data_IF_860125645514
#
_entry.id   IF_860125645514
#
_cell.length_a   1.000
_cell.length_b   1.000
_cell.length_c   1.000
_cell.angle_alpha   90.00
_cell.angle_beta   90.00
_cell.angle_gamma   90.00
#
_symmetry.space_group_name_H-M   'P 1'
#
loop_
_entity.id
_entity.type
_entity.pdbx_description
1 polymer ?
#
# COMPACT_ATOMS: atom_id res chain seq x y z
N UNK A 1 51.97 1.84 94.77
CA UNK A 1 52.03 0.19 95.18
C UNK A 1 51.87 -0.64 94.11
N UNK A 2 53.01 -1.20 92.87
CA UNK A 2 52.71 -2.13 92.47
C UNK A 2 51.93 -2.42 91.74
N UNK A 3 52.12 -2.68 90.19
CA UNK A 3 52.40 -3.90 89.57
C UNK A 3 51.72 -5.29 89.08
N UNK A 4 51.88 -5.73 87.97
CA UNK A 4 52.14 -5.81 86.91
C UNK A 4 51.47 -6.21 85.72
N UNK A 5 51.79 -6.37 84.07
CA UNK A 5 51.63 -7.62 83.07
C UNK A 5 50.81 -8.18 82.40
N UNK A 6 50.61 -7.75 81.33
CA UNK A 6 50.44 -8.28 79.87
C UNK A 6 49.70 -10.08 80.48
N UNK A 7 48.90 -10.64 78.82
CA UNK A 7 49.28 -11.27 77.81
C UNK A 7 48.40 -11.73 77.00
N UNK A 8 48.69 -11.83 75.73
CA UNK A 8 48.28 -12.92 74.81
C UNK A 8 46.42 -12.50 74.02
N UNK A 9 46.05 -12.31 73.26
CA UNK A 9 46.59 -12.08 71.92
C UNK A 9 45.41 -12.94 71.37
N UNK A 10 45.01 -12.41 70.25
CA UNK A 10 44.10 -13.52 69.03
C UNK A 10 43.76 -12.68 67.86
N UNK A 11 44.02 -12.83 66.89
CA UNK A 11 43.89 -12.11 65.40
C UNK A 11 42.19 -11.77 64.73
N UNK A 12 42.17 -10.71 64.11
CA UNK A 12 40.99 -10.39 63.46
C UNK A 12 41.02 -10.45 62.14
N UNK A 13 40.01 -11.15 61.73
CA UNK A 13 39.97 -11.37 60.27
C UNK A 13 39.31 -10.45 59.41
N UNK A 14 39.29 -9.34 59.26
CA UNK A 14 38.50 -8.34 58.33
C UNK A 14 39.56 -7.68 57.48
N UNK A 15 39.86 -8.74 56.72
CA UNK A 15 40.74 -8.44 55.09
C UNK A 15 39.46 -8.07 53.92
N UNK A 16 39.99 -6.81 53.99
CA UNK A 16 39.83 -5.94 53.04
C UNK A 16 39.08 -6.37 51.28
N UNK A 17 37.48 -6.48 51.09
CA UNK A 17 37.23 -7.22 50.29
C UNK A 17 36.38 -5.72 49.40
N UNK A 18 37.17 -4.40 49.13
CA UNK A 18 36.23 -3.46 48.79
C UNK A 18 36.46 -3.82 47.00
N UNK A 19 36.05 -4.34 46.45
CA UNK A 19 35.93 -5.07 44.70
C UNK A 19 35.39 -3.51 44.34
N UNK A 20 36.44 -2.73 44.13
CA UNK A 20 36.03 -1.66 42.78
C UNK A 20 34.96 -2.18 41.89
N UNK A 21 33.36 -1.94 41.86
CA UNK A 21 32.44 -2.01 41.20
C UNK A 21 33.61 -1.46 39.08
N UNK A 22 34.29 -1.83 38.62
CA UNK A 22 34.68 -0.86 37.60
C UNK A 22 32.93 -0.91 36.56
N UNK A 23 32.79 0.75 36.78
CA UNK A 23 31.55 0.58 35.64
C UNK A 23 32.59 0.84 34.32
N UNK A 24 32.24 -0.24 33.45
CA UNK A 24 32.51 -0.80 32.44
C UNK A 24 31.74 0.27 31.65
N UNK A 25 33.01 1.61 31.28
CA UNK A 25 31.86 2.16 29.99
C UNK A 25 31.58 1.68 28.66
N UNK A 26 30.22 1.84 28.81
CA UNK A 26 29.62 0.67 28.27
C UNK A 26 29.37 1.55 26.82
N UNK A 27 30.48 2.15 25.94
CA UNK A 27 30.37 2.69 24.74
C UNK A 27 29.61 1.24 23.84
N UNK A 28 27.82 1.46 24.19
CA UNK A 28 26.61 0.94 22.82
C UNK A 28 27.47 1.79 21.81
N UNK A 29 28.75 0.71 21.16
CA UNK A 29 28.67 1.54 19.89
C UNK A 29 27.67 1.46 19.22
N UNK A 30 26.82 2.64 18.64
CA UNK A 30 25.64 2.84 17.81
C UNK A 30 26.17 1.98 16.40
N UNK A 31 26.19 0.69 16.50
CA UNK A 31 26.68 -0.24 15.42
C UNK A 31 25.47 0.23 14.36
N UNK A 32 25.44 1.35 13.15
CA UNK A 32 24.81 1.74 12.07
C UNK A 32 23.73 0.16 11.30
N UNK A 33 22.56 0.29 11.84
CA UNK A 33 22.03 -0.95 11.23
C UNK A 33 22.08 -1.01 9.39
N UNK A 34 22.62 -1.74 9.09
CA UNK A 34 22.72 -1.54 7.79
C UNK A 34 21.59 -2.08 6.96
N UNK A 35 21.15 -1.04 6.16
CA UNK A 35 19.44 -1.58 5.82
C UNK A 35 19.78 -2.53 4.34
N UNK A 36 19.15 -3.58 4.36
CA UNK A 36 18.80 -4.76 3.76
C UNK A 36 18.60 -4.94 2.73
N UNK A 37 19.50 -5.69 1.41
CA UNK A 37 18.40 -5.62 0.12
C UNK A 37 17.67 -6.96 0.65
N UNK A 38 16.26 -6.26 -0.31
CA UNK A 38 15.29 -7.01 0.08
C UNK A 38 15.23 -8.12 -1.01
N UNK A 39 14.54 -9.21 -0.48
CA UNK A 39 14.50 -10.68 -0.98
C UNK A 39 14.31 -10.64 -3.03
N UNK A 40 13.48 -9.55 -3.65
CA UNK A 40 13.39 -9.81 -5.08
C UNK A 40 13.53 -8.30 -5.47
N UNK A 41 13.86 -7.51 -4.69
CA UNK A 41 14.71 -6.24 -4.84
C UNK A 41 13.18 -5.24 -5.82
N UNK A 42 11.92 -5.48 -5.66
CA UNK A 42 10.82 -5.08 -6.33
C UNK A 42 10.87 -3.85 -4.77
N UNK A 43 10.78 -3.68 -3.74
CA UNK A 43 10.86 -2.45 -3.07
C UNK A 43 12.52 -1.93 -2.40
N UNK A 44 12.56 -0.89 -2.40
CA UNK A 44 13.91 -0.29 -1.77
C UNK A 44 14.00 0.18 -0.70
N UNK A 45 14.43 0.47 0.46
CA UNK A 45 14.10 0.45 1.54
C UNK A 45 15.27 1.69 1.74
N UNK A 46 15.06 3.14 2.25
CA UNK A 46 16.42 4.07 2.26
C UNK A 46 17.23 3.71 3.50
N UNK A 47 18.34 4.56 3.87
CA UNK A 47 19.18 4.63 4.57
C UNK A 47 18.41 4.88 6.32
N UNK A 48 17.54 5.51 6.06
CA UNK A 48 16.54 5.97 7.09
C UNK A 48 15.42 4.96 7.77
N UNK A 49 15.67 4.10 7.10
CA UNK A 49 14.34 2.78 7.14
C UNK A 49 15.18 1.88 8.45
N UNK A 50 13.81 1.89 9.58
CA UNK A 50 14.42 0.99 11.21
C UNK A 50 13.82 -0.26 10.88
N UNK A 51 14.56 -1.25 11.91
CA UNK A 51 13.92 -2.59 11.78
C UNK A 51 12.92 -2.43 13.15
N UNK A 52 12.14 -3.29 12.90
CA UNK A 52 11.18 -3.10 13.80
C UNK A 52 11.29 -4.57 15.02
N UNK A 53 11.74 -4.60 16.18
CA UNK A 53 12.58 -5.54 16.79
C UNK A 53 11.29 -5.69 17.83
N UNK A 54 10.42 -4.76 18.45
CA UNK A 54 9.74 -4.04 19.91
C UNK A 54 8.25 -3.70 19.46
N UNK A 55 6.95 -4.25 19.38
CA UNK A 55 6.12 -3.50 19.19
C UNK A 55 5.41 -2.27 19.96
N UNK A 56 6.49 -1.90 21.16
CA UNK A 56 5.53 -0.73 22.11
C UNK A 56 6.71 0.50 21.63
N UNK A 57 7.55 0.30 21.30
CA UNK A 57 8.65 1.03 21.22
C UNK A 57 9.04 1.43 19.56
N UNK A 58 7.99 0.77 18.73
CA UNK A 58 7.81 1.18 17.19
C UNK A 58 6.63 1.64 17.63
N UNK A 59 5.65 1.53 18.44
CA UNK A 59 3.84 2.44 18.32
C UNK A 59 4.25 3.93 19.28
N UNK A 60 5.52 3.96 20.20
CA UNK A 60 5.55 4.80 20.98
C UNK A 60 5.98 5.88 20.09
N UNK A 61 7.44 5.53 18.79
CA UNK A 61 8.04 6.09 18.21
C UNK A 61 6.83 6.67 16.93
N UNK A 62 6.09 6.03 16.22
CA UNK A 62 5.10 6.52 15.22
C UNK A 62 4.20 7.65 15.85
N UNK A 63 3.61 7.64 17.30
CA UNK A 63 2.98 8.70 18.06
C UNK A 63 3.14 9.52 18.25
N UNK A 64 4.77 9.29 18.32
CA UNK A 64 5.45 10.65 18.73
C UNK A 64 6.14 11.29 17.88
N UNK A 65 6.42 11.20 16.96
CA UNK A 65 7.09 11.52 15.88
C UNK A 65 6.41 11.58 14.21
N UNK A 66 5.38 10.99 14.30
CA UNK A 66 4.54 10.94 12.92
C UNK A 66 3.22 11.29 13.81
N UNK A 67 3.01 11.94 14.44
CA UNK A 67 1.21 12.17 14.82
C UNK A 67 0.24 12.70 13.92
N UNK A 68 -0.61 12.17 13.44
CA UNK A 68 -1.71 12.39 12.69
C UNK A 68 -2.21 14.28 12.97
N UNK A 69 -1.80 14.82 11.62
CA UNK A 69 -2.87 16.50 11.62
C UNK A 69 -3.82 16.64 12.36
N UNK A 70 -3.36 17.38 13.05
CA UNK A 70 -4.80 18.09 14.11
C UNK A 70 -5.84 18.67 12.94
N UNK A 71 -6.72 17.97 13.49
CA UNK A 71 -8.16 17.90 12.18
C UNK A 71 -8.65 16.75 11.51
N UNK A 72 -7.57 15.82 11.44
CA UNK A 72 -7.66 15.23 10.70
C UNK A 72 -8.81 13.89 11.54
N UNK A 73 -10.55 14.15 11.61
CA UNK A 73 -11.33 13.82 12.41
C UNK A 73 -11.66 12.55 10.78
N UNK A 74 -12.50 11.76 11.74
CA UNK A 74 -13.41 10.73 10.76
C UNK A 74 -13.09 9.22 10.38
N UNK A 75 -13.27 8.63 9.87
CA UNK A 75 -13.23 6.79 9.85
C UNK A 75 -12.06 7.14 8.38
N UNK A 76 -11.49 8.18 7.58
CA UNK A 76 -10.66 8.26 7.22
C UNK A 76 -10.60 8.22 5.36
N UNK A 77 -12.06 7.99 5.34
CA UNK A 77 -12.42 8.19 3.69
C UNK A 77 -12.68 9.65 3.27
N UNK A 78 -12.72 9.60 1.89
CA UNK A 78 -12.40 10.92 1.25
C UNK A 78 -13.57 11.63 1.15
N UNK A 79 -14.93 11.04 0.71
CA UNK A 79 -16.49 11.76 0.46
C UNK A 79 -17.20 10.28 1.12
N UNK A 80 -17.80 10.80 1.76
CA UNK A 80 -18.93 9.82 2.27
C UNK A 80 -20.42 10.10 1.95
N UNK A 81 -20.65 11.16 0.66
CA UNK A 81 -21.80 11.51 0.11
C UNK A 81 -22.35 11.18 -1.58
N UNK A 82 -21.37 10.85 -2.24
CA UNK A 82 -21.38 10.38 -3.76
C UNK A 82 -20.65 9.19 -3.72
N UNK A 83 -21.29 8.63 -4.62
CA UNK A 83 -20.77 7.20 -4.84
C UNK A 83 -19.72 7.25 -6.45
N UNK A 84 -19.91 8.22 -7.04
CA UNK A 84 -18.80 8.73 -8.31
C UNK A 84 -17.58 10.04 -7.75
N UNK A 85 -16.43 9.79 -7.88
CA UNK A 85 -15.00 10.70 -7.82
C UNK A 85 -14.44 10.42 -8.46
N UNK A 86 -14.03 11.81 -8.41
CA UNK A 86 -12.84 12.61 -9.42
C UNK A 86 -11.60 12.50 -9.27
N UNK A 87 -10.64 11.88 -9.05
CA UNK A 87 -8.96 11.86 -8.55
C UNK A 87 -8.25 12.52 -9.47
N UNK A 88 -7.61 13.88 -8.70
CA UNK A 88 -6.86 14.30 -9.43
C UNK A 88 -5.31 14.72 -8.77
N UNK A 89 -4.56 14.64 -9.69
CA UNK A 89 -3.20 15.17 -8.80
C UNK A 89 -2.20 15.17 -9.58
N UNK A 90 -0.95 16.23 -9.43
CA UNK A 90 -0.02 16.80 -9.87
C UNK A 90 1.07 15.88 -9.47
N UNK A 91 1.83 15.23 -11.19
CA UNK A 91 2.79 14.36 -10.76
C UNK A 91 4.67 15.03 -10.51
N UNK A 92 4.22 16.40 -10.76
CA UNK A 92 5.48 17.62 -10.30
C UNK A 92 5.41 17.83 -9.28
N UNK A 93 4.05 18.23 -8.43
CA UNK A 93 3.95 18.86 -7.45
C UNK A 93 3.45 17.48 -6.48
N UNK A 94 3.90 18.03 -5.03
CA UNK A 94 3.73 16.98 -3.75
C UNK A 94 2.33 16.94 -3.00
N UNK A 95 1.97 17.96 -3.69
CA UNK A 95 0.56 18.16 -3.04
C UNK A 95 -0.34 17.07 -3.01
N UNK A 96 -1.31 17.43 -2.04
CA UNK A 96 -2.50 15.89 -1.48
C UNK A 96 -3.48 15.70 -2.88
N UNK A 97 -3.92 14.40 -3.30
CA UNK A 97 -4.83 14.45 -4.67
C UNK A 97 -5.89 15.23 -4.01
N UNK A 98 -6.17 15.89 -4.69
CA UNK A 98 -7.72 16.54 -4.87
C UNK A 98 -8.92 15.57 -5.36
N UNK A 99 -9.89 15.87 -4.38
CA UNK A 99 -11.02 14.56 -5.15
C UNK A 99 -12.24 15.55 -5.29
N UNK A 100 -12.80 15.70 -6.41
CA UNK A 100 -14.18 16.32 -6.94
C UNK A 100 -15.34 15.53 -6.87
N UNK A 101 -16.31 15.55 -6.19
CA UNK A 101 -17.52 14.94 -6.69
C UNK A 101 -18.34 15.70 -8.04
N UNK A 102 -18.67 14.15 -8.49
CA UNK A 102 -19.72 14.71 -9.93
C UNK A 102 -21.10 13.87 -9.64
N UNK A 103 -22.08 14.77 -9.78
CA UNK A 103 -23.52 14.54 -9.90
C UNK A 103 -23.75 13.20 -10.53
N UNK A 104 -24.07 11.90 -10.67
CA UNK A 104 -24.90 11.17 -11.64
C UNK A 104 -25.46 11.06 -12.47
N UNK A 105 -26.19 12.64 -12.70
CA UNK A 105 -27.24 12.84 -13.39
C UNK A 105 -26.61 13.62 -14.40
N UNK A 106 -25.36 13.51 -14.99
CA UNK A 106 -24.67 14.72 -15.77
C UNK A 106 -24.40 13.52 -16.78
N UNK A 107 -23.78 12.00 -16.57
CA UNK A 107 -23.35 10.72 -17.00
C UNK A 107 -24.39 10.57 -18.19
N UNK A 108 -25.25 10.54 -18.02
CA UNK A 108 -27.04 9.93 -18.72
C UNK A 108 -27.09 10.58 -19.82
N UNK A 109 -26.99 11.84 -20.15
CA UNK A 109 -27.71 12.83 -21.00
C UNK A 109 -26.42 13.03 -22.29
N UNK A 110 -25.23 12.52 -22.02
CA UNK A 110 -24.25 12.37 -23.19
C UNK A 110 -24.48 11.23 -24.22
N UNK A 111 -24.81 10.11 -23.20
CA UNK A 111 -24.89 8.55 -24.12
C UNK A 111 -26.02 8.77 -25.12
N UNK A 112 -26.70 9.82 -25.25
CA UNK A 112 -28.09 9.35 -25.91
C UNK A 112 -28.43 10.26 -27.28
N UNK A 113 -27.23 11.20 -27.67
CA UNK A 113 -27.33 12.44 -28.70
C UNK A 113 -26.67 11.59 -30.09
N UNK A 114 -26.01 10.91 -30.25
CA UNK A 114 -25.45 10.29 -31.31
C UNK A 114 -26.59 8.63 -31.98
N UNK A 115 -27.40 9.31 -32.26
CA UNK A 115 -28.18 8.19 -33.58
C UNK A 115 -30.05 8.44 -33.41
N UNK A 116 -30.36 9.42 -34.27
CA UNK A 116 -31.00 10.02 -35.20
C UNK A 116 -31.25 11.09 -36.05
N UNK A 117 -31.76 11.00 -37.30
CA UNK A 117 -32.00 11.94 -38.39
C UNK A 117 -30.92 12.12 -39.49
N UNK A 118 -30.36 10.93 -40.02
CA UNK A 118 -30.18 11.24 -41.57
C UNK A 118 -31.21 10.66 -42.49
N UNK A 119 -32.19 11.56 -42.72
CA UNK A 119 -33.33 11.26 -43.99
C UNK A 119 -34.20 12.32 -43.40
N UNK A 120 -34.18 13.38 -44.19
CA UNK A 120 -34.65 14.37 -45.24
C UNK A 120 -34.68 15.22 -46.25
N UNK A 121 -34.82 15.33 -47.47
CA UNK A 121 -34.84 16.72 -48.26
C UNK A 121 -35.78 17.94 -48.49
N UNK A 122 -34.99 18.82 -48.78
CA UNK A 122 -35.63 20.41 -49.71
C UNK A 122 -36.28 21.39 -48.93
N UNK A 123 -35.74 22.51 -48.78
CA UNK A 123 -36.25 23.58 -49.59
C UNK A 123 -35.67 24.97 -49.02
N UNK A 124 -35.82 25.79 -50.29
CA UNK A 124 -35.22 26.97 -50.35
C UNK A 124 -35.43 28.22 -49.21
N UNK A 125 -34.72 29.02 -48.95
CA UNK A 125 -34.75 30.44 -48.76
C UNK A 125 -35.06 31.05 -47.80
N UNK A 126 -34.37 31.62 -46.78
CA UNK A 126 -34.29 33.17 -46.64
C UNK A 126 -33.36 34.12 -45.83
N UNK A 127 -32.84 35.25 -46.66
CA UNK A 127 -32.01 36.17 -45.67
C UNK A 127 -32.31 36.18 -44.43
N UNK A 128 -31.34 36.52 -43.41
CA UNK A 128 -31.38 37.48 -42.06
C UNK A 128 -29.62 37.49 -41.94
N UNK A 129 -28.91 38.26 -42.43
CA UNK A 129 -28.25 39.46 -41.30
C UNK A 129 -28.37 39.36 -40.21
N UNK A 130 -26.96 38.94 -39.84
CA UNK A 130 -26.01 40.09 -39.08
C UNK A 130 -26.36 39.37 -37.12
N UNK A 131 -25.10 38.97 -36.99
CA UNK A 131 -24.25 39.50 -35.58
C UNK A 131 -23.04 39.08 -35.40
N UNK A 132 -21.87 40.06 -36.00
CA UNK A 132 -20.81 39.81 -35.11
C UNK A 132 -20.50 39.83 -33.51
N UNK A 133 -19.98 38.51 -33.18
CA UNK A 133 -19.29 38.39 -31.95
C UNK A 133 -17.84 37.71 -32.10
N UNK A 134 -17.19 38.86 -32.33
CA UNK A 134 -15.47 37.88 -32.61
C UNK A 134 -14.99 36.95 -31.04
N UNK A 135 -15.41 35.73 -31.72
CA UNK A 135 -14.42 34.79 -30.74
C UNK A 135 -13.06 34.93 -30.89
N UNK A 136 -12.28 35.94 -29.98
CA UNK A 136 -10.62 35.51 -30.42
C UNK A 136 -10.19 34.64 -30.02
N UNK A 137 -9.96 33.93 -31.35
CA UNK A 137 -9.37 32.63 -31.45
C UNK A 137 -7.67 32.72 -31.15
N UNK A 138 -7.64 32.53 -29.68
CA UNK A 138 -6.72 32.24 -28.72
C UNK A 138 -5.72 31.10 -29.75
N UNK A 139 -5.02 31.19 -30.56
CA UNK A 139 -3.68 30.34 -31.01
C UNK A 139 -2.60 30.96 -30.16
N UNK A 140 -2.45 30.07 -29.20
CA UNK A 140 -1.12 29.51 -28.49
C UNK A 140 -0.93 28.65 -29.08
N UNK A 141 0.60 28.32 -29.73
CA UNK A 141 1.13 27.27 -30.20
C UNK A 141 1.86 26.58 -28.78
N UNK A 142 1.35 25.38 -28.60
CA UNK A 142 2.25 23.88 -28.84
C UNK A 142 3.94 24.31 -27.90
N UNK A 143 4.11 24.28 -27.41
CA UNK A 143 4.66 23.39 -25.76
C UNK A 143 4.35 22.34 -25.59
N UNK A 144 4.47 21.20 -26.22
CA UNK A 144 3.76 19.59 -25.64
C UNK A 144 3.96 20.00 -24.12
N UNK A 145 3.18 20.39 -23.68
CA UNK A 145 2.72 19.86 -21.79
C UNK A 145 2.81 18.67 -21.94
N UNK A 146 3.84 18.50 -20.97
CA UNK A 146 4.07 16.49 -20.43
C UNK A 146 2.80 16.75 -19.87
N UNK A 147 1.94 15.70 -19.71
CA UNK A 147 1.04 15.14 -19.43
C UNK A 147 1.22 14.82 -17.44
N UNK A 148 1.11 15.92 -17.08
CA UNK A 148 1.71 15.92 -15.95
C UNK A 148 0.63 15.72 -14.51
N UNK A 149 -0.83 15.22 -15.31
CA UNK A 149 -1.88 15.31 -14.26
C UNK A 149 -2.27 14.09 -14.26
N UNK A 150 -2.68 13.08 -13.38
CA UNK A 150 -3.48 12.08 -12.81
C UNK A 150 -4.88 12.28 -12.82
N UNK A 151 -5.91 12.42 -13.50
CA UNK A 151 -7.34 12.09 -13.91
C UNK A 151 -7.86 10.76 -13.24
N UNK A 152 -8.30 10.20 -12.52
CA UNK A 152 -8.93 9.14 -12.54
C UNK A 152 -10.67 8.81 -12.02
N UNK A 153 -11.47 8.41 -12.65
CA UNK A 153 -12.68 8.18 -12.07
C UNK A 153 -13.08 7.04 -11.39
N UNK A 154 -13.40 6.84 -10.21
CA UNK A 154 -13.58 5.85 -9.39
C UNK A 154 -15.10 6.31 -8.58
N UNK A 155 -15.91 4.79 -8.60
CA UNK A 155 -16.98 4.68 -8.03
C UNK A 155 -16.67 3.74 -6.80
N UNK A 156 -17.29 4.21 -5.78
CA UNK A 156 -17.49 3.80 -3.94
C UNK A 156 -18.91 3.47 -3.72
N UNK A 157 -19.34 2.94 -2.77
CA UNK A 157 -20.37 2.84 -2.04
C UNK A 157 -20.75 3.79 -0.54
N UNK A 158 -21.47 4.36 -0.79
CA UNK A 158 -21.44 5.47 0.51
C UNK A 158 -22.13 5.24 1.60
N UNK A 159 -23.45 4.58 0.58
CA UNK A 159 -24.50 3.72 1.54
C UNK A 159 -24.41 2.61 2.46
N UNK A 160 -23.30 1.41 1.81
CA UNK A 160 -22.80 0.73 2.79
C UNK A 160 -22.63 0.97 4.09
N UNK A 161 -21.93 1.99 4.79
CA UNK A 161 -21.41 2.36 5.49
C UNK A 161 -22.80 2.74 6.78
N UNK A 162 -23.91 2.98 6.36
CA UNK A 162 -25.12 3.56 6.60
C UNK A 162 -26.24 1.71 7.20
N UNK A 163 -25.98 1.06 6.27
CA UNK A 163 -26.49 -0.18 6.42
C UNK A 163 -26.51 -1.48 7.14
N UNK A 164 -25.16 -1.42 7.57
CA UNK A 164 -24.76 -3.03 7.64
C UNK A 164 -23.67 -2.38 9.36
N UNK A 165 -24.18 -2.57 10.56
CA UNK A 165 -23.67 -2.25 11.22
C UNK A 165 -22.14 -3.48 11.36
N UNK A 166 -21.07 -2.59 11.51
CA UNK A 166 -19.76 -3.72 11.66
C UNK A 166 -18.95 -3.73 9.79
N UNK A 167 -19.79 -3.17 9.25
CA UNK A 167 -19.32 -2.79 7.66
C UNK A 167 -18.75 -1.34 7.49
N UNK A 168 -17.01 -1.57 7.03
CA UNK A 168 -16.61 -0.14 7.28
C UNK A 168 -16.79 0.30 5.58
N UNK A 169 -18.09 0.02 4.86
CA UNK A 169 -18.30 -0.04 3.83
C UNK A 169 -17.17 0.69 2.51
N UNK A 170 -17.98 0.21 1.27
CA UNK A 170 -16.94 0.14 0.23
C UNK A 170 -16.43 1.64 -0.47
N UNK A 171 -15.95 2.56 0.42
CA UNK A 171 -15.64 3.63 0.48
C UNK A 171 -13.92 3.97 -0.17
N UNK A 172 -13.48 4.42 -0.66
CA UNK A 172 -12.51 5.54 -1.37
C UNK A 172 -11.35 5.59 0.19
N UNK A 173 -10.53 5.26 0.17
CA UNK A 173 -9.75 5.50 1.82
C UNK A 173 -8.57 6.12 0.88
N UNK A 174 -8.41 7.46 2.27
CA UNK A 174 -7.29 8.40 1.96
C UNK A 174 -5.62 7.48 1.93
N UNK A 175 -5.40 6.67 2.45
CA UNK A 175 -4.34 5.69 2.54
C UNK A 175 -4.35 5.46 1.11
N UNK A 176 -5.00 4.50 0.80
CA UNK A 176 -5.02 3.94 -0.72
C UNK A 176 -4.43 4.93 -1.72
N UNK A 177 -5.43 6.34 -1.72
CA UNK A 177 -5.05 7.27 -2.87
C UNK A 177 -3.97 7.44 -2.60
N UNK A 178 -2.99 8.11 -1.09
CA UNK A 178 -1.83 8.84 -0.57
C UNK A 178 -0.99 7.81 -1.52
N UNK A 179 -1.08 6.39 -1.18
CA UNK A 179 -0.31 5.79 -1.72
C UNK A 179 -0.37 5.69 -2.98
N UNK A 180 -1.55 5.30 -4.20
CA UNK A 180 -1.23 5.09 -4.70
C UNK A 180 -0.60 6.70 -5.73
N UNK A 181 -0.77 7.75 -5.28
CA UNK A 181 -0.17 9.21 -5.95
C UNK A 181 1.29 9.12 -5.11
N UNK A 182 2.04 8.64 -4.10
CA UNK A 182 3.18 8.50 -3.95
C UNK A 182 3.78 8.18 -4.97
N UNK A 183 3.51 6.62 -4.30
CA UNK A 183 3.68 5.44 -5.81
C UNK A 183 4.02 6.25 -7.34
N UNK A 184 3.07 6.45 -7.69
CA UNK A 184 3.16 7.15 -9.19
C UNK A 184 3.98 8.31 -9.26
N UNK A 185 4.01 9.19 -8.39
CA UNK A 185 5.04 10.30 -8.31
C UNK A 185 6.33 10.02 -8.15
N UNK A 186 6.71 8.93 -7.36
CA UNK A 186 8.06 8.21 -7.07
C UNK A 186 8.57 7.24 -8.40
N UNK A 187 7.75 6.67 -9.67
CA UNK A 187 7.89 6.37 -10.77
C UNK A 187 7.78 7.00 -11.83
N UNK A 188 7.09 8.52 -11.91
CA UNK A 188 7.47 9.17 -12.62
C UNK A 188 8.78 10.33 -12.82
N UNK A 189 9.16 10.52 -11.35
CA UNK A 189 10.57 11.61 -11.33
C UNK A 189 11.66 10.58 -11.27
N UNK A 190 12.46 10.20 -11.89
CA UNK A 190 13.31 9.78 -11.60
C UNK A 190 14.58 10.33 -10.47
N UNK A 191 14.55 9.34 -9.40
CA UNK A 191 16.10 10.02 -8.43
C UNK A 191 16.90 10.97 -9.02
N UNK A 192 17.26 11.97 -8.47
CA UNK A 192 17.97 12.94 -8.47
C UNK A 192 19.30 13.24 -7.37
N UNK A 193 20.60 13.07 -7.44
CA UNK A 193 21.10 13.16 -6.02
C UNK A 193 21.37 12.59 -5.22
N UNK A 194 20.60 13.54 -3.91
CA UNK A 194 20.22 13.05 -2.61
C UNK A 194 18.83 13.29 -2.16
N UNK A 195 17.59 12.66 -3.62
CA UNK A 195 16.81 12.33 -3.27
C UNK A 195 16.66 11.03 -2.53
N UNK A 196 15.56 11.33 -1.55
CA UNK A 196 15.30 9.69 -1.05
C UNK A 196 14.98 8.58 -2.25
N UNK A 197 15.38 7.39 -1.90
CA UNK A 197 15.17 6.29 -2.58
C UNK A 197 13.93 5.88 -2.88
N UNK A 198 13.25 5.69 -4.00
CA UNK A 198 11.84 5.01 -4.34
C UNK A 198 11.49 4.08 -4.25
N UNK A 199 10.52 4.09 -3.46
CA UNK A 199 9.68 2.43 -2.45
C UNK A 199 9.87 1.35 -3.58
N UNK A 200 8.89 1.69 -5.08
CA UNK A 200 9.68 1.17 -5.69
C UNK A 200 10.61 0.51 -6.66
N UNK A 201 11.19 -0.33 -6.74
CA UNK A 201 11.98 -0.25 -7.78
C UNK A 201 12.00 0.15 -9.17
N UNK A 202 12.15 0.93 -10.18
CA UNK A 202 11.62 0.82 -11.60
C UNK A 202 12.31 0.17 -12.22
N UNK A 203 13.73 -0.08 -11.75
CA UNK A 203 14.69 -1.47 -12.48
C UNK A 203 14.44 -2.56 -12.11
N UNK A 204 13.72 -3.19 -10.95
CA UNK A 204 13.35 -4.27 -11.38
C UNK A 204 11.67 -4.03 -11.59
N UNK A 205 10.95 -3.59 -11.80
CA UNK A 205 9.38 -3.36 -12.69
C UNK A 205 10.10 -3.80 -14.58
N UNK A 206 11.20 -3.04 -14.52
CA UNK A 206 10.97 -2.90 -15.87
C UNK A 206 11.93 -4.54 -16.48
N UNK A 207 13.35 -5.02 -15.72
CA UNK A 207 13.68 -5.88 -15.64
C UNK A 207 13.65 -7.34 -14.58
N UNK A 208 12.51 -7.64 -14.31
CA UNK A 208 12.63 -8.74 -13.19
C UNK A 208 13.56 -9.60 -13.33
N UNK A 209 14.27 -9.92 -12.42
CA UNK A 209 15.06 -10.80 -12.10
C UNK A 209 14.30 -12.15 -11.10
N UNK A 210 13.49 -12.54 -11.79
CA UNK A 210 12.64 -13.49 -10.81
C UNK A 210 13.19 -14.88 -11.33
N UNK A 211 13.28 -15.63 -10.09
CA UNK A 211 13.31 -17.30 -10.73
C UNK A 211 12.13 -18.22 -10.72
N UNK A 212 11.42 -17.32 -11.00
CA UNK A 212 9.52 -17.44 -12.00
C UNK A 212 10.03 -18.07 -13.68
N UNK A 213 9.63 -19.05 -13.97
CA UNK A 213 10.28 -19.31 -15.04
C UNK A 213 9.48 -18.37 -16.27
N UNK A 214 8.60 -17.95 -15.89
CA UNK A 214 8.19 -16.77 -17.07
C UNK A 214 8.16 -15.46 -16.38
N UNK A 215 9.02 -15.37 -15.66
CA UNK A 215 10.07 -13.51 -15.50
C UNK A 215 8.88 -12.71 -15.22
N UNK A 216 7.56 -13.08 -14.49
CA UNK A 216 6.08 -11.99 -14.21
C UNK A 216 6.46 -11.91 -13.23
N UNK A 217 6.33 -10.80 -12.69
CA UNK A 217 5.87 -10.26 -11.52
C UNK A 217 4.29 -10.44 -11.29
N UNK A 218 4.58 -11.14 -10.01
CA UNK A 218 2.98 -11.04 -9.24
C UNK A 218 2.42 -10.14 -8.43
N UNK A 219 1.39 -9.54 -8.25
CA UNK A 219 1.28 -8.46 -6.76
C UNK A 219 -0.06 -9.47 -6.79
N UNK A 220 -0.09 -9.20 -4.94
CA UNK A 220 -0.94 -10.05 -4.24
C UNK A 220 -1.91 -8.74 -3.43
N UNK A 221 -3.37 -7.74 -3.87
CA UNK A 221 -3.54 -6.63 -2.63
C UNK A 221 -4.33 -7.64 -2.28
N UNK A 222 -4.54 -7.40 -0.60
CA UNK A 222 -5.69 -8.22 0.18
C UNK A 222 -6.43 -6.89 0.79
N UNK A 223 -7.81 -6.64 0.75
CA UNK A 223 -8.25 -6.01 1.57
C UNK A 223 -8.48 -4.28 0.26
N UNK A 224 -8.70 -5.37 -1.13
CA UNK A 224 -8.10 -4.37 -1.89
C UNK A 224 -9.37 -2.95 -2.09
N UNK A 225 -10.86 -2.98 -1.61
CA UNK A 225 -11.81 -2.33 -1.40
C UNK A 225 -12.47 -1.96 -2.71
N UNK A 226 -11.84 -0.65 -2.80
CA UNK A 226 -12.75 0.22 -3.90
C UNK A 226 -11.41 -0.26 -5.46
N UNK A 227 -10.40 -0.78 -4.97
CA UNK A 227 -9.43 -0.73 -6.45
C UNK A 227 -8.53 0.26 -6.71
N UNK A 228 -8.47 1.46 -5.86
CA UNK A 228 -7.65 2.62 -5.65
C UNK A 228 -6.35 2.00 -6.95
N UNK A 229 -5.68 1.29 -5.55
CA UNK A 229 -4.66 1.40 -6.23
C UNK A 229 -4.29 0.91 -7.76
N UNK A 230 -4.65 -0.04 -7.94
CA UNK A 230 -4.51 -1.18 -9.42
C UNK A 230 -5.15 0.15 -10.69
N UNK A 231 -6.04 0.82 -10.35
CA UNK A 231 -7.26 1.75 -10.97
C UNK A 231 -6.07 3.00 -11.39
N UNK A 232 -5.04 3.27 -10.83
CA UNK A 232 -3.94 4.82 -10.89
C UNK A 232 -2.97 3.91 -11.02
N UNK A 233 -2.11 3.27 -11.06
CA UNK A 233 -0.87 2.77 -10.76
C UNK A 233 -0.69 1.58 -12.14
N UNK A 234 -1.39 1.27 -13.04
CA UNK A 234 -1.93 0.00 -13.83
C UNK A 234 -1.86 0.62 -15.10
N UNK A 235 -2.62 1.70 -15.10
CA UNK A 235 -2.05 2.70 -16.75
C UNK A 235 -1.12 3.59 -16.35
N UNK A 236 -0.83 4.04 -15.72
CA UNK A 236 0.30 4.60 -15.58
C UNK A 236 1.29 3.78 -15.98
N UNK A 237 1.71 2.52 -14.74
CA UNK A 237 2.54 1.63 -15.43
C UNK A 237 2.77 1.26 -17.02
N UNK A 238 1.29 1.17 -17.10
CA UNK A 238 1.39 0.60 -18.84
C UNK A 238 1.42 1.72 -20.05
N UNK A 239 1.01 3.22 -19.47
CA UNK A 239 1.87 4.21 -20.49
C UNK A 239 2.93 4.22 -21.02
N UNK A 240 3.72 4.14 -19.81
CA UNK A 240 5.28 4.61 -20.00
C UNK A 240 5.83 3.46 -19.32
N UNK A 241 5.48 1.88 -19.83
CA UNK A 241 6.08 0.86 -20.46
C UNK A 241 6.86 0.36 -19.02
N UNK A 242 6.62 1.05 -18.02
CA UNK A 242 7.43 0.45 -16.88
C UNK A 242 7.51 -1.03 -16.03
N UNK A 243 6.44 -1.84 -16.77
CA UNK A 243 6.88 -2.96 -16.94
C UNK A 243 6.22 -3.85 -17.70
N UNK A 244 6.99 -4.59 -17.91
CA UNK A 244 6.52 -5.24 -19.37
C UNK A 244 5.54 -7.22 -18.59
N UNK A 245 5.77 -7.28 -17.30
CA UNK A 245 4.91 -8.78 -17.23
C UNK A 245 4.76 -8.71 -15.88
N UNK A 246 3.70 -7.78 -15.73
CA UNK A 246 2.99 -7.72 -14.58
C UNK A 246 1.71 -8.43 -14.32
N UNK A 247 1.22 -8.79 -13.11
CA UNK A 247 0.07 -9.41 -13.01
C UNK A 247 -0.48 -9.33 -11.87
N UNK A 248 -1.13 -7.94 -11.11
CA UNK A 248 -1.93 -7.50 -10.27
C UNK A 248 -3.22 -8.60 -9.97
N UNK A 249 -2.99 -9.13 -8.69
CA UNK A 249 -4.76 -9.85 -8.36
C UNK A 249 -4.98 -9.02 -7.13
N UNK A 250 -6.28 -8.48 -7.16
CA UNK A 250 -6.90 -7.27 -6.28
C UNK A 250 -7.96 -8.36 -5.98
N UNK A 251 -7.85 -8.39 -4.26
CA UNK A 251 -8.61 -9.17 -3.55
C UNK A 251 -9.42 -8.61 -2.60
N UNK A 252 -10.46 -9.49 -2.13
CA UNK A 252 -11.50 -8.69 -1.41
C UNK A 252 -12.79 -9.77 -0.97
N UNK A 253 -13.42 -9.55 -0.33
CA UNK A 253 -15.33 -9.83 -0.02
C UNK A 253 -15.81 -10.23 -1.26
N UNK A 254 -16.79 -11.76 -1.94
CA UNK A 254 -17.05 -11.27 -2.99
C UNK A 254 -18.25 -10.57 -3.15
N UNK A 255 -18.73 -9.43 -1.80
CA UNK A 255 -19.59 -8.89 -2.48
C UNK A 255 -18.89 -7.20 -2.86
N UNK A 256 -17.66 -7.18 -2.56
CA UNK A 256 -17.08 -5.96 -3.51
C UNK A 256 -16.33 -6.38 -4.40
N UNK A 257 -16.42 -7.26 -4.85
CA UNK A 257 -16.06 -7.64 -6.29
C UNK A 257 -16.76 -6.81 -7.68
N UNK A 258 -18.09 -7.10 -7.28
CA UNK A 258 -18.51 -5.94 -8.28
C UNK A 258 -18.10 -4.79 -8.90
N UNK A 259 -18.21 -3.98 -7.43
CA UNK A 259 -17.29 -2.42 -7.58
C UNK A 259 -15.49 -2.48 -7.73
N UNK A 260 -15.11 -3.37 -7.63
CA UNK A 260 -13.87 -3.67 -7.61
C UNK A 260 -13.87 -3.81 -9.69
N UNK A 261 -14.60 -4.85 -9.95
CA UNK A 261 -14.23 -4.94 -11.37
C UNK A 261 -14.80 -4.14 -12.44
N UNK A 262 -16.03 -2.74 -11.84
CA UNK A 262 -16.03 -1.17 -12.35
C UNK A 262 -15.49 -0.30 -12.30
N UNK A 263 -14.53 -0.17 -11.01
CA UNK A 263 -13.39 0.61 -10.99
C UNK A 263 -12.23 0.19 -12.12
N UNK A 264 -12.20 -1.26 -12.32
CA UNK A 264 -11.11 -1.40 -13.65
C UNK A 264 -11.29 -2.11 -14.92
N UNK A 265 -12.31 -2.25 -15.29
CA UNK A 265 -12.96 -2.47 -16.68
C UNK A 265 -12.12 -1.49 -17.85
N UNK A 266 -12.21 -0.53 -17.39
CA UNK A 266 -11.93 0.16 -18.49
C UNK A 266 -10.09 0.44 -18.61
N UNK A 267 -9.59 0.13 -17.51
CA UNK A 267 -7.86 0.78 -17.41
C UNK A 267 -7.11 0.08 -18.17
N UNK A 268 -7.51 -0.93 -18.73
CA UNK A 268 -6.37 -2.06 -19.21
C UNK A 268 -6.83 -2.36 -20.32
N UNK A 269 -8.35 -2.08 -21.01
CA UNK A 269 -9.05 -2.35 -22.32
C UNK A 269 -8.53 -1.66 -23.48
N UNK A 270 -7.36 -0.57 -23.44
CA UNK A 270 -7.70 0.51 -24.21
C UNK A 270 -6.40 0.37 -25.55
N UNK A 271 -5.40 -0.58 -24.86
CA UNK A 271 -4.34 -0.95 -25.39
C UNK A 271 -4.05 -2.25 -26.35
N UNK A 272 -5.04 -2.84 -26.46
CA UNK A 272 -4.73 -4.39 -27.07
C UNK A 272 -5.38 -4.99 -28.18
N UNK A 273 -4.84 -4.87 -29.23
CA UNK A 273 -4.88 -5.46 -30.56
C UNK A 273 -4.25 -6.27 -30.90
N UNK A 274 -2.46 -6.29 -30.62
CA UNK A 274 -1.62 -7.55 -31.04
C UNK A 274 -0.37 -7.33 -30.43
N UNK A 275 -0.35 -7.68 -29.60
CA UNK A 275 0.61 -8.38 -28.46
C UNK A 275 0.51 -8.96 -27.40
N UNK A 276 -0.29 -10.81 -27.37
CA UNK A 276 -0.29 -11.28 -26.41
C UNK A 276 0.94 -11.88 -25.21
N UNK A 277 2.41 -11.58 -25.60
CA UNK A 277 3.66 -11.68 -25.50
C UNK A 277 3.97 -10.43 -25.09
N UNK A 278 3.58 -10.32 -23.21
CA UNK A 278 4.39 -9.44 -22.09
C UNK A 278 3.62 -7.89 -21.99
N UNK A 279 2.30 -8.30 -21.31
CA UNK A 279 1.50 -7.10 -20.84
C UNK A 279 1.35 -6.96 -19.40
N UNK A 280 0.45 -6.17 -19.18
CA UNK A 280 0.21 -5.53 -17.75
C UNK A 280 -1.31 -6.86 -17.52
N UNK A 281 -1.64 -7.13 -16.53
CA UNK A 281 -2.73 -8.41 -16.25
C UNK A 281 -3.39 -8.26 -15.04
N UNK A 282 -4.35 -8.11 -15.36
CA UNK A 282 -5.45 -7.60 -13.42
C UNK A 282 -6.52 -8.69 -13.69
N UNK A 283 -6.49 -9.26 -12.22
CA UNK A 283 -7.59 -10.33 -12.28
C UNK A 283 -8.66 -9.61 -10.37
N UNK A 284 -9.71 -9.90 -10.25
CA UNK A 284 -10.36 -9.33 -9.03
C UNK A 284 -10.76 -10.80 -8.59
N UNK A 285 -10.36 -11.25 -7.75
CA UNK A 285 -10.55 -11.97 -6.76
C UNK A 285 -10.96 -12.40 -5.79
N UNK A 286 -11.99 -13.49 -5.06
CA UNK A 286 -12.88 -13.40 -3.40
C UNK A 286 -11.73 -13.79 -2.46
N UNK A 287 -11.12 -13.21 -1.82
CA UNK A 287 -10.46 -13.80 -0.37
C UNK A 287 -11.00 -13.20 0.69
N UNK A 288 -11.65 -13.97 1.78
CA UNK A 288 -12.68 -13.85 3.10
C UNK A 288 -11.02 -14.19 3.89
N UNK A 289 -10.06 -13.30 4.71
CA UNK A 289 -9.12 -13.64 5.90
C UNK A 289 -10.02 -14.53 6.67
N UNK A 290 -10.70 -14.64 7.30
CA UNK A 290 -11.50 -15.39 8.20
C UNK A 290 -11.86 -16.90 7.70
N UNK A 291 -12.29 -16.99 6.49
CA UNK A 291 -12.60 -18.27 5.86
C UNK A 291 -10.86 -18.64 5.63
N UNK A 292 -9.55 -18.07 5.09
CA UNK A 292 -8.25 -17.91 4.92
C UNK A 292 -7.80 -19.00 6.26
N UNK A 293 -7.80 -18.49 6.95
CA UNK A 293 -7.60 -18.46 8.69
C UNK A 293 -8.13 -19.62 9.17
N UNK A 294 -9.65 -20.25 9.15
CA UNK A 294 -10.40 -20.99 9.63
C UNK A 294 -10.03 -22.09 8.85
N UNK A 295 -9.67 -22.24 7.97
CA UNK A 295 -9.06 -23.23 7.11
C UNK A 295 -7.51 -23.87 7.43
N UNK A 296 -7.00 -22.70 7.68
CA UNK A 296 -5.57 -22.97 8.51
C UNK A 296 -5.52 -23.52 9.82
N UNK A 297 -6.29 -23.54 10.62
CA UNK A 297 -6.23 -23.67 11.91
C UNK A 297 -7.55 -25.42 11.67
N UNK A 298 -8.11 -25.56 11.21
CA UNK A 298 -8.84 -26.39 10.83
C UNK A 298 -8.18 -27.57 10.50
N UNK A 299 -7.08 -27.68 9.23
CA UNK A 299 -6.26 -27.96 8.77
C UNK A 299 -5.53 -28.74 9.74
N UNK A 300 -5.63 -29.48 10.59
CA UNK A 300 -4.08 -30.58 11.11
C UNK A 300 -4.39 -31.48 10.01
N UNK A 301 -4.77 -31.54 8.70
CA UNK A 301 -4.58 -32.48 7.83
C UNK A 301 -5.02 -32.37 6.70
N UNK A 302 -4.58 -31.34 6.29
CA UNK A 302 -4.40 -31.24 4.39
C UNK A 302 -2.72 -31.69 4.00
N UNK A 303 -3.35 -33.12 3.24
CA UNK A 303 -1.83 -33.84 2.69
C UNK A 303 -1.29 -33.31 1.73
N UNK A 304 -1.56 -31.99 1.12
CA UNK A 304 -1.12 -31.01 0.59
C UNK A 304 -0.61 -30.27 0.83
N UNK A 305 -0.10 -29.83 2.56
CA UNK A 305 0.28 -28.37 3.21
C UNK A 305 -0.16 -27.06 2.22
N UNK A 306 0.50 -25.88 2.96
CA UNK A 306 0.48 -24.74 2.89
C UNK A 306 -0.18 -24.40 1.51
N UNK A 307 0.41 -24.86 0.69
CA UNK A 307 0.26 -25.14 -1.34
C UNK A 307 -1.29 -25.32 -1.62
N UNK A 308 -1.35 -25.80 -1.19
CA UNK A 308 -2.98 -27.09 -1.84
C UNK A 308 -4.20 -26.14 -0.84
N UNK A 309 -3.82 -25.69 -0.27
CA UNK A 309 -4.66 -24.59 0.69
C UNK A 309 -4.65 -23.05 0.13
N UNK A 310 -3.41 -22.69 -0.42
CA UNK A 310 -3.58 -21.35 -1.19
C UNK A 310 -4.20 -21.78 -2.50
N UNK A 311 -4.12 -22.64 -3.22
CA UNK A 311 -4.50 -23.18 -4.14
C UNK A 311 -6.09 -23.29 -4.06
N UNK A 312 -6.78 -23.62 -3.10
CA UNK A 312 -8.20 -24.00 -2.74
C UNK A 312 -9.06 -22.58 -2.48
N UNK A 313 -8.11 -21.44 -2.22
CA UNK A 313 -8.21 -20.14 -1.67
C UNK A 313 -8.38 -19.22 -3.53
N UNK A 314 -7.48 -19.28 -4.08
CA UNK A 314 -7.33 -18.73 -5.42
C UNK A 314 -6.99 -19.33 -6.75
N UNK A 315 -7.58 -19.23 -7.67
CA UNK A 315 -7.67 -20.35 -9.15
C UNK A 315 -5.95 -20.35 -9.29
N UNK A 316 -5.90 -21.53 -9.69
CA UNK A 316 -4.75 -22.23 -9.99
C UNK A 316 -4.06 -21.28 -10.99
N UNK A 317 -5.09 -20.47 -12.18
CA UNK A 317 -4.39 -19.66 -12.91
C UNK A 317 -3.35 -18.48 -12.15
N UNK A 318 -3.41 -18.65 -10.88
CA UNK A 318 -2.22 -18.26 -9.95
C UNK A 318 -1.12 -18.74 -9.76
N UNK A 319 0.25 -18.96 -10.93
CA UNK A 319 0.57 -20.06 -10.90
C UNK A 319 2.15 -19.30 -9.65
N UNK A 320 2.14 -19.98 -8.40
CA UNK A 320 3.48 -19.33 -7.41
C UNK A 320 2.73 -18.53 -6.56
N UNK A 321 3.49 -18.59 -5.50
CA UNK A 321 3.77 -17.16 -4.92
C UNK A 321 3.59 -15.77 -5.48
N UNK A 322 2.88 -14.59 -4.59
CA UNK A 322 3.53 -12.91 -5.08
C UNK A 322 4.81 -13.02 -5.02
N UNK A 323 5.30 -11.84 -5.27
CA UNK A 323 6.65 -11.42 -5.22
C UNK A 323 6.79 -10.12 -4.59
N UNK A 324 5.46 -9.13 -4.58
CA UNK A 324 4.67 -8.63 -3.83
C UNK A 324 3.03 -8.96 -2.87
N UNK A 325 3.16 -8.33 -1.38
CA UNK A 325 1.90 -8.97 -0.94
C UNK A 325 1.43 -7.12 -0.65
N UNK A 326 0.54 -6.94 -0.81
CA UNK A 326 0.24 -5.56 -0.36
C UNK A 326 -1.39 -5.43 0.31
N UNK A 327 -1.20 -5.21 1.87
CA UNK A 327 -1.96 -4.47 2.34
C UNK A 327 -2.38 -3.03 2.88
N UNK A 328 -3.40 -2.28 2.76
CA UNK A 328 -3.50 -1.23 2.70
C UNK A 328 -4.79 -0.63 3.40
N UNK A 329 -4.62 0.31 4.34
CA UNK A 329 -6.03 0.25 5.77
C UNK A 329 -5.97 -0.60 5.99
N UNK A 330 -5.74 -2.36 6.17
CA UNK A 330 -6.72 -3.29 6.96
C UNK A 330 -6.35 -3.31 7.85
N UNK A 331 -5.84 -2.66 8.97
CA UNK A 331 -5.28 -2.74 10.65
C UNK A 331 -6.57 -1.91 10.99
N UNK A 332 -7.89 -2.02 10.95
CA UNK A 332 -9.17 -1.36 12.05
C UNK A 332 -10.02 -2.41 12.47
N UNK A 333 -9.82 -3.55 12.32
CA UNK A 333 -10.77 -3.91 13.68
C UNK A 333 -9.86 -5.19 14.11
N UNK A 334 -9.30 -5.56 15.28
CA UNK A 334 -8.66 -6.33 15.96
C UNK A 334 -9.15 -7.61 15.37
N UNK A 335 -11.01 -7.85 15.71
CA UNK A 335 -10.97 -9.45 15.25
C UNK A 335 -10.52 -9.76 13.99
N UNK A 336 -9.80 -9.21 13.23
CA UNK A 336 -9.31 -9.84 11.83
C UNK A 336 -7.69 -9.68 11.61
N UNK A 337 -7.20 -9.12 13.00
CA UNK A 337 -5.65 -9.00 12.81
C UNK A 337 -5.42 -10.73 12.40
N UNK A 338 -5.54 -11.46 13.58
CA UNK A 338 -4.76 -13.15 13.16
C UNK A 338 -5.46 -13.60 11.73
N UNK A 339 -6.77 -13.10 11.58
CA UNK A 339 -7.19 -13.83 10.12
C UNK A 339 -6.36 -13.34 9.14
N UNK A 340 -5.97 -11.79 9.38
CA UNK A 340 -4.92 -11.48 7.98
C UNK A 340 -3.30 -11.72 8.22
N UNK A 341 -3.10 -12.18 9.61
CA UNK A 341 -1.42 -12.14 9.48
C UNK A 341 -1.17 -13.28 8.85
N UNK A 342 -2.63 -14.94 9.72
CA UNK A 342 -2.44 -16.11 8.62
C UNK A 342 -2.29 -16.09 7.34
N UNK A 343 -3.26 -15.00 6.66
CA UNK A 343 -3.56 -14.81 5.30
C UNK A 343 -1.98 -14.30 4.60
N UNK A 344 -1.32 -13.56 5.65
CA UNK A 344 -0.56 -12.96 4.95
C UNK A 344 0.64 -13.87 5.40
N UNK A 345 1.08 -14.73 5.98
CA UNK A 345 1.95 -15.92 6.35
C UNK A 345 1.81 -17.48 5.47
N UNK A 346 0.10 -17.58 5.06
CA UNK A 346 0.14 -18.50 4.14
C UNK A 346 0.47 -18.11 2.68
N UNK A 347 0.69 -17.20 2.21
CA UNK A 347 0.57 -16.50 1.08
C UNK A 347 2.38 -15.88 0.61
N UNK A 348 3.25 -15.78 1.87
CA UNK A 348 4.27 -15.41 1.81
C UNK A 348 4.81 -16.44 1.95
N UNK A 349 6.27 -16.51 0.86
CA UNK A 349 7.53 -17.88 0.69
C UNK A 349 8.66 -17.03 1.24
N UNK A 350 9.26 -17.62 2.18
CA UNK A 350 10.64 -17.93 2.81
C UNK A 350 11.47 -17.33 1.51
N UNK A 351 12.10 -15.91 1.79
CA UNK A 351 13.23 -15.53 1.26
C UNK A 351 12.66 -14.90 -0.49
N UNK A 352 11.45 -14.83 -0.59
CA UNK A 352 10.69 -14.54 -1.90
C UNK A 352 9.77 -13.63 -1.93
N UNK A 353 8.67 -13.68 -0.84
CA UNK A 353 7.82 -12.91 -0.75
C UNK A 353 7.79 -11.66 -0.06
N UNK A 354 7.77 -10.19 -0.54
CA UNK A 354 7.51 -8.83 0.30
C UNK A 354 6.29 -8.47 0.66
N UNK A 355 6.23 -8.43 1.72
CA UNK A 355 4.87 -7.55 2.11
C UNK A 355 5.18 -6.16 2.76
N UNK A 356 4.30 -5.48 1.72
CA UNK A 356 3.63 -3.68 2.10
C UNK A 356 2.53 -3.75 2.38
N UNK A 357 2.80 -3.06 3.86
CA UNK A 357 1.65 -2.83 4.64
C UNK A 357 1.40 -1.22 5.20
N UNK A 358 0.76 -0.49 4.58
CA UNK A 358 0.19 0.57 4.86
C UNK A 358 -0.69 0.46 5.91
N UNK A 359 -0.74 1.71 6.89
CA UNK A 359 -1.77 1.71 7.42
C UNK A 359 -1.57 3.62 8.65
N UNK A 360 -3.01 3.49 7.82
CA UNK A 360 -3.36 5.02 8.97
C UNK A 360 -3.38 4.98 10.46
N UNK A 361 -2.56 5.53 11.14
CA UNK A 361 -2.75 5.40 12.53
C UNK A 361 -3.65 5.94 13.56
N UNK A 362 -4.32 5.27 13.79
CA UNK A 362 -6.06 5.48 14.64
C UNK A 362 -6.01 4.89 16.08
N UNK A 363 -5.52 3.62 16.29
CA UNK A 363 -5.29 3.67 18.09
C UNK A 363 -3.89 3.01 18.47
N UNK A 364 -3.15 3.81 19.31
CA UNK A 364 -1.88 2.62 19.83
C UNK A 364 -2.28 1.87 19.48
N UNK A 365 -3.16 1.12 20.69
CA UNK A 365 -2.96 -0.44 21.30
C UNK A 365 -3.52 -0.76 20.31
N UNK A 366 -4.21 -1.09 18.98
CA UNK A 366 -4.59 -1.86 18.12
C UNK A 366 -3.42 -1.42 17.28
N UNK A 367 -2.66 -0.79 17.28
CA UNK A 367 -1.58 -1.39 16.18
C UNK A 367 -0.16 -1.95 16.58
N UNK A 368 -0.40 -1.42 18.21
CA UNK A 368 1.01 -2.06 19.18
C UNK A 368 0.10 -3.86 19.08
N UNK A 369 -1.07 -4.14 19.41
CA UNK A 369 -1.67 -5.64 19.54
C UNK A 369 -1.11 -6.22 17.99
N UNK A 370 -1.46 -5.96 16.60
CA UNK A 370 -1.32 -6.08 15.42
C UNK A 370 0.28 -6.50 15.47
N UNK A 371 1.64 -5.29 15.86
CA UNK A 371 2.69 -5.50 15.67
C UNK A 371 3.23 -6.35 16.51
N UNK A 372 2.49 -6.64 17.41
CA UNK A 372 3.12 -8.17 18.53
C UNK A 372 2.98 -9.23 17.61
N UNK A 373 1.64 -9.07 16.91
CA UNK A 373 1.03 -10.07 16.66
C UNK A 373 2.22 -10.59 15.45
N UNK A 374 2.07 -9.85 14.71
CA UNK A 374 3.22 -10.23 13.48
C UNK A 374 4.58 -10.54 14.04
N UNK A 375 5.26 -9.58 14.93
CA UNK A 375 6.62 -9.99 15.58
C UNK A 375 6.40 -11.53 16.11
N UNK A 376 5.55 -11.82 16.55
CA UNK A 376 5.17 -13.33 17.04
C UNK A 376 4.82 -14.22 16.45
N UNK A 377 5.27 -14.41 14.92
CA UNK A 377 4.60 -15.34 13.89
C UNK A 377 5.81 -16.25 13.86
N UNK A 378 5.53 -17.32 13.86
CA UNK A 378 6.46 -18.32 13.78
C UNK A 378 7.31 -17.70 12.10
N UNK A 379 8.48 -18.10 11.76
CA UNK A 379 8.76 -18.78 10.42
C UNK A 379 10.08 -17.52 10.26
N UNK A 380 10.47 -16.18 11.27
CA UNK A 380 12.01 -15.69 10.72
C UNK A 380 11.20 -14.47 10.16
N UNK A 381 10.17 -13.76 10.76
CA UNK A 381 9.74 -12.30 10.37
C UNK A 381 10.60 -11.85 10.60
N UNK A 382 11.48 -10.25 9.37
CA UNK A 382 11.64 -9.08 9.39
C UNK A 382 11.10 -8.18 8.78
N UNK A 383 10.49 -7.03 10.05
CA UNK A 383 9.68 -6.08 9.77
C UNK A 383 10.45 -4.72 10.01
N UNK A 384 10.43 -3.71 9.15
CA UNK A 384 11.30 -2.67 8.59
C UNK A 384 10.24 -1.54 8.55
N UNK A 385 10.34 -0.72 9.78
CA UNK A 385 9.34 0.57 9.33
C UNK A 385 9.99 1.49 7.97
N UNK A 386 9.32 1.69 6.64
CA UNK A 386 9.66 2.70 5.50
C UNK A 386 9.89 4.04 6.29
N UNK A 387 11.28 4.55 6.02
CA UNK A 387 11.77 6.52 6.07
C UNK A 387 10.46 7.43 5.37
N UNK A 388 10.21 8.35 6.59
CA UNK A 388 9.21 9.39 6.36
C UNK A 388 9.35 10.02 5.14
N UNK A 389 11.01 10.45 4.68
CA UNK A 389 10.88 11.01 3.42
C UNK A 389 11.02 10.22 2.17
N UNK A 390 10.77 8.96 2.44
CA UNK A 390 10.44 7.85 1.05
C UNK A 390 8.90 7.79 0.91
N UNK A 391 8.40 8.64 2.38
CA UNK A 391 6.81 8.69 2.17
C UNK A 391 6.26 9.97 1.88
N UNK A 392 7.12 11.22 0.93
CA UNK A 392 6.02 12.08 0.75
C UNK A 392 4.88 12.37 0.05
N UNK A 393 4.51 13.12 0.82
CA UNK A 393 2.85 13.39 0.75
C UNK A 393 2.02 12.85 1.80
N UNK A 394 2.70 12.07 2.17
CA UNK A 394 2.23 11.08 3.39
C UNK A 394 2.61 10.95 4.82
N UNK A 395 3.49 11.81 5.20
CA UNK A 395 4.84 11.96 6.24
C UNK A 395 3.76 11.69 7.65
N UNK A 396 2.68 12.02 7.75
CA UNK A 396 2.32 12.44 8.92
C UNK A 396 0.69 11.40 9.20
N UNK A 397 0.52 10.45 10.50
CA UNK A 397 -0.42 9.74 10.75
C UNK A 397 -0.55 8.13 9.70
N UNK A 398 0.46 8.59 9.13
CA UNK A 398 0.87 6.87 8.12
C UNK A 398 2.08 6.58 8.75
N UNK A 399 1.81 4.86 8.54
CA UNK A 399 3.51 4.34 8.42
C UNK A 399 3.12 3.34 7.32
N UNK A 400 4.30 2.71 6.84
CA UNK A 400 4.44 1.85 5.68
C UNK A 400 5.36 0.52 6.33
N UNK A 401 5.03 -0.82 6.55
CA UNK A 401 5.73 -1.53 7.12
C UNK A 401 6.11 -2.45 6.15
N UNK A 402 7.69 -2.83 5.95
CA UNK A 402 7.89 -3.97 5.14
C UNK A 402 8.43 -5.29 5.74
N UNK A 403 8.00 -6.40 5.38
CA UNK A 403 8.02 -7.60 6.37
C UNK A 403 8.46 -8.60 5.32
N UNK A 404 9.29 -9.39 5.66
CA UNK A 404 9.36 -10.46 4.99
C UNK A 404 10.27 -11.87 5.54
N UNK A 405 9.60 -12.99 5.06
CA UNK A 405 10.73 -14.47 6.35
C UNK A 405 11.53 -14.72 5.50
N UNK A 406 12.76 -15.09 6.38
CA UNK A 406 14.40 -15.49 6.17
C UNK A 406 14.37 -16.72 6.16
#
# INVERSE_FOLDING_TARGET
MDYPVNAAGSGSPYSSHLKSNGYEDGTDEDQEQEVPTLPNQLLQLSPGARRVTDADEEIFLLYTLTPALAGRYGLGQVDSKHDLLTITFDLDKDDPPEVSSRNSDSLSSSATRSRKDATSKVARGSKRQGLSTGSKSSKNATSSARDTTVNTLLFQDSTSLRSNAGDTGSVIWRSSLYLAACLTRQLYRPQRGDEPLSLLNRKALLNPKGEQEDGRINILELGTGTGVLPAILLPFLQTRRLANRLHWTATDLEELLPLIRRNLSDKLSSTSSDSEEGGITLSSLPLDWMHASNLLHSSTSYAGGSEALRRSLLPSSLTGYPDLLMAVDCIFNPSLFDPLLDTIDLFTLKAHTVVLLLVELRSAEAMREFMEGWLKRDGGWRVWSVDVEQMKGMEKGYVIWVGWKE
#
